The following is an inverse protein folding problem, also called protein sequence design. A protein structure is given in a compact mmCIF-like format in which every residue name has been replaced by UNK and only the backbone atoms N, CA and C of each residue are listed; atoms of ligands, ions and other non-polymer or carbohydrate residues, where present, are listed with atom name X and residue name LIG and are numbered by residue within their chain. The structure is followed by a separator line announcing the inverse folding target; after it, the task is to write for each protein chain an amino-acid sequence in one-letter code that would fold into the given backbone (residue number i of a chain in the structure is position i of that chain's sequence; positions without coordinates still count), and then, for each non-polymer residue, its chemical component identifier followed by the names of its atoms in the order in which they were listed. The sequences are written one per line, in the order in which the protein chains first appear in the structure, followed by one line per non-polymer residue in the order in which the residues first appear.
data_IF_543254680731
#
_entry.id   IF_543254680731
#
_cell.length_a   1.000
_cell.length_b   1.000
_cell.length_c   1.000
_cell.angle_alpha   90.00
_cell.angle_beta   90.00
_cell.angle_gamma   90.00
#
_symmetry.space_group_name_H-M   'P 1'
#
loop_
_entity.id
_entity.type
_entity.pdbx_description
1 polymer ?
#
# COMPACT_ATOMS: atom_id res chain seq x y z
N UNK A 1 48.59 18.36 11.74
CA UNK A 1 47.26 18.17 13.02
C UNK A 1 47.51 19.47 12.68
N UNK A 2 45.67 19.71 12.30
CA UNK A 2 45.02 21.31 12.34
C UNK A 2 43.66 21.16 12.53
N UNK A 3 43.18 21.49 14.19
CA UNK A 3 42.07 21.54 14.23
C UNK A 3 41.36 22.52 13.77
N UNK A 4 40.07 23.15 12.74
CA UNK A 4 39.52 24.49 12.71
C UNK A 4 38.35 24.22 13.98
N UNK A 5 37.96 25.36 14.34
CA UNK A 5 37.27 25.75 15.42
C UNK A 5 35.53 25.52 14.62
N UNK A 6 34.77 24.86 15.21
CA UNK A 6 33.25 25.30 15.15
C UNK A 6 32.54 26.72 15.05
N UNK A 7 31.84 27.32 14.27
CA UNK A 7 31.09 28.51 14.82
C UNK A 7 29.97 27.87 14.58
N UNK A 8 29.34 28.24 15.75
CA UNK A 8 27.61 28.30 16.04
C UNK A 8 27.53 29.46 15.76
N UNK A 9 26.41 29.11 14.61
CA UNK A 9 25.54 29.80 13.60
C UNK A 9 24.21 30.07 14.65
N UNK A 10 23.77 31.42 15.67
CA UNK A 10 22.47 31.21 16.36
C UNK A 10 21.21 31.18 15.00
N UNK A 11 20.79 30.31 14.82
CA UNK A 11 19.43 30.98 14.40
C UNK A 11 18.28 31.51 15.32
N UNK A 12 17.84 33.16 14.17
CA UNK A 12 17.29 33.38 14.82
C UNK A 12 15.61 33.26 14.44
N UNK A 13 15.09 32.80 15.86
CA UNK A 13 13.30 31.92 15.38
C UNK A 13 12.81 33.74 14.60
N UNK A 14 12.03 33.80 13.90
CA UNK A 14 11.02 34.85 13.27
C UNK A 14 9.75 33.89 13.34
N UNK A 15 9.11 35.05 14.60
CA UNK A 15 7.72 34.57 14.95
C UNK A 15 6.76 35.04 13.08
N UNK A 16 6.19 33.83 12.51
CA UNK A 16 5.59 34.15 11.56
C UNK A 16 3.65 34.13 11.99
N UNK A 17 3.12 35.31 11.18
CA UNK A 17 2.00 35.39 11.71
C UNK A 17 0.59 34.60 11.98
N UNK A 18 0.13 34.58 12.47
CA UNK A 18 -1.23 33.64 12.17
C UNK A 18 -2.45 34.59 11.59
N UNK A 19 -2.27 33.98 10.10
CA UNK A 19 -3.71 34.13 9.19
C UNK A 19 -4.90 33.60 9.94
N UNK A 20 -5.67 33.97 10.18
CA UNK A 20 -7.40 33.82 11.03
C UNK A 20 -8.12 33.50 8.99
N UNK A 21 -8.18 32.23 9.28
CA UNK A 21 -9.22 31.68 7.95
C UNK A 21 -10.77 31.97 8.28
N UNK A 22 -11.13 33.16 8.82
CA UNK A 22 -12.84 33.05 8.64
C UNK A 22 -13.46 32.17 7.39
N UNK A 23 -13.88 31.07 8.09
CA UNK A 23 -14.82 30.16 7.09
C UNK A 23 -16.28 30.35 7.59
N UNK A 24 -17.07 30.95 7.16
CA UNK A 24 -18.43 31.36 6.98
C UNK A 24 -19.34 29.72 6.54
N UNK A 25 -20.00 29.19 7.57
CA UNK A 25 -21.10 28.43 7.64
C UNK A 25 -22.02 28.96 6.79
N UNK A 26 -22.82 28.78 5.63
CA UNK A 26 -23.72 28.53 5.17
C UNK A 26 -24.58 27.18 5.68
N UNK A 27 -25.42 27.58 6.60
CA UNK A 27 -26.67 26.56 6.84
C UNK A 27 -27.21 26.70 5.85
N UNK A 28 -27.83 25.39 5.17
CA UNK A 28 -28.58 25.28 4.67
C UNK A 28 -29.97 24.65 5.60
N UNK A 29 -31.31 24.97 5.62
CA UNK A 29 -31.93 24.55 6.14
C UNK A 29 -32.62 23.71 5.53
N UNK A 30 -33.51 22.76 6.01
CA UNK A 30 -34.06 21.72 5.16
C UNK A 30 -35.42 21.61 4.57
N UNK A 31 -35.63 21.07 3.84
CA UNK A 31 -37.24 20.60 2.68
C UNK A 31 -37.17 19.61 2.77
N UNK A 32 -38.12 18.65 3.66
CA UNK A 32 -39.88 17.78 3.88
C UNK A 32 -38.91 16.81 2.58
N UNK A 33 -39.22 15.84 2.99
CA UNK A 33 -39.70 14.13 2.60
C UNK A 33 -41.37 13.88 2.29
N UNK A 34 -41.51 13.47 1.54
CA UNK A 34 -43.10 13.06 1.43
C UNK A 34 -43.13 11.55 -0.31
N UNK A 35 -43.78 10.91 -0.42
CA UNK A 35 -43.45 9.68 -0.67
C UNK A 35 -43.52 8.45 -1.82
N UNK A 36 -43.85 7.38 -1.38
CA UNK A 36 -43.56 6.33 -2.51
C UNK A 36 -44.74 6.29 -3.21
N UNK A 37 -44.16 5.84 -4.88
CA UNK A 37 -45.22 5.69 -5.47
C UNK A 37 -44.26 4.39 -6.38
N UNK A 38 -44.40 3.21 -6.34
CA UNK A 38 -44.19 2.15 -6.94
C UNK A 38 -45.19 1.99 -8.63
N UNK A 39 -44.43 1.67 -9.43
CA UNK A 39 -45.02 1.55 -10.73
C UNK A 39 -46.40 0.27 -10.50
N UNK A 40 -47.00 0.10 -10.93
CA UNK A 40 -48.62 -1.06 -11.05
C UNK A 40 -47.42 -1.72 -12.41
N UNK A 41 -47.57 -3.23 -12.08
CA UNK A 41 -47.51 -4.23 -13.15
C UNK A 41 -48.84 -3.97 -14.46
N UNK A 42 -48.21 -4.02 -16.08
CA UNK A 42 -48.93 -3.84 -16.52
C UNK A 42 -49.45 -5.42 -17.23
N UNK A 43 -50.67 -5.92 -17.55
CA UNK A 43 -50.99 -7.16 -17.52
C UNK A 43 -50.76 -6.87 -19.63
N UNK A 44 -50.21 -7.97 -20.23
CA UNK A 44 -49.77 -8.34 -21.85
C UNK A 44 -48.70 -8.99 -22.10
N UNK A 45 -48.83 -10.17 -21.79
CA UNK A 45 -48.08 -11.18 -22.41
C UNK A 45 -48.71 -11.57 -23.56
N UNK A 46 -47.82 -11.45 -24.94
CA UNK A 46 -47.73 -12.21 -26.24
C UNK A 46 -47.45 -13.97 -26.07
N UNK A 47 -48.45 -14.45 -25.78
CA UNK A 47 -47.62 -15.70 -25.59
C UNK A 47 -47.05 -16.77 -27.01
N UNK A 48 -45.47 -16.94 -26.90
CA UNK A 48 -44.78 -16.80 -27.63
C UNK A 48 -44.90 -18.79 -27.85
N UNK A 49 -44.75 -18.82 -29.10
CA UNK A 49 -44.94 -20.22 -29.67
C UNK A 49 -43.44 -21.15 -29.02
N UNK A 50 -44.16 -22.45 -28.77
CA UNK A 50 -42.87 -23.30 -28.27
C UNK A 50 -41.74 -23.50 -29.54
N UNK A 51 -40.65 -23.14 -29.79
CA UNK A 51 -39.23 -23.88 -30.83
C UNK A 51 -39.03 -24.93 -30.40
N UNK A 52 -38.89 -26.09 -31.16
CA UNK A 52 -38.27 -27.17 -30.71
C UNK A 52 -36.85 -27.32 -30.33
N UNK A 53 -36.36 -28.14 -29.02
CA UNK A 53 -35.61 -28.52 -29.09
C UNK A 53 -34.10 -28.02 -28.93
N UNK A 54 -33.39 -27.14 -28.26
CA UNK A 54 -32.62 -27.05 -27.95
C UNK A 54 -31.68 -28.18 -26.80
N UNK A 55 -30.53 -28.95 -27.30
CA UNK A 55 -30.66 -29.73 -26.17
C UNK A 55 -29.45 -29.02 -25.19
N UNK A 56 -30.24 -29.60 -23.41
CA UNK A 56 -29.99 -28.53 -22.51
C UNK A 56 -28.29 -29.10 -22.71
N UNK A 57 -27.42 -28.89 -22.52
CA UNK A 57 -26.22 -28.57 -22.16
C UNK A 57 -26.10 -28.70 -20.88
N UNK A 58 -25.84 -29.71 -19.72
CA UNK A 58 -24.85 -30.27 -18.53
C UNK A 58 -23.93 -28.84 -18.12
N UNK A 59 -24.38 -28.09 -17.60
CA UNK A 59 -23.62 -26.56 -17.19
C UNK A 59 -22.55 -27.95 -16.24
N UNK A 60 -21.26 -27.35 -16.94
CA UNK A 60 -19.85 -28.38 -16.43
C UNK A 60 -19.80 -27.64 -14.62
N UNK A 61 -19.36 -28.50 -13.69
CA UNK A 61 -19.32 -28.24 -12.49
C UNK A 61 -18.59 -27.13 -12.49
N UNK A 62 -18.89 -26.02 -11.54
CA UNK A 62 -18.26 -24.49 -11.28
C UNK A 62 -16.95 -25.08 -10.61
N UNK A 63 -15.96 -24.83 -11.04
CA UNK A 63 -14.45 -25.50 -10.73
C UNK A 63 -14.51 -24.66 -9.09
N UNK A 64 -14.05 -25.06 -8.54
CA UNK A 64 -13.57 -24.60 -7.39
C UNK A 64 -12.45 -23.78 -7.62
N UNK A 65 -12.55 -22.40 -6.61
CA UNK A 65 -11.28 -21.14 -6.70
C UNK A 65 -10.28 -22.45 -6.24
N UNK A 66 -9.22 -22.38 -7.10
CA UNK A 66 -7.92 -22.74 -6.51
C UNK A 66 -7.47 -21.92 -4.92
N UNK A 67 -7.29 -22.70 -4.39
CA UNK A 67 -6.62 -21.83 -3.07
C UNK A 67 -4.79 -22.17 -3.72
N UNK A 68 -4.88 -20.60 -3.82
CA UNK A 68 -2.88 -20.39 -3.60
C UNK A 68 -2.57 -20.41 -2.57
N UNK A 69 -1.87 -21.48 -2.31
CA UNK A 69 -0.79 -21.12 -1.49
C UNK A 69 0.13 -20.07 -1.32
N UNK A 70 0.24 -19.39 -0.12
CA UNK A 70 1.02 -18.41 -0.15
C UNK A 70 2.36 -19.06 -0.86
N UNK A 71 3.16 -18.13 -1.83
CA UNK A 71 4.37 -18.81 -2.03
C UNK A 71 5.13 -17.64 -1.16
N UNK A 72 6.20 -18.17 -0.88
CA UNK A 72 7.56 -17.88 -0.29
C UNK A 72 8.59 -17.87 -1.17
N UNK A 73 9.87 -17.42 -1.70
CA UNK A 73 11.01 -16.75 -2.62
C UNK A 73 12.37 -16.81 -1.60
N UNK A 74 12.99 -16.94 -2.08
CA UNK A 74 14.60 -17.17 -1.81
C UNK A 74 15.02 -15.66 -2.21
N UNK A 75 15.82 -15.11 -1.18
CA UNK A 75 16.73 -14.08 -2.13
C UNK A 75 16.80 -13.58 -3.24
N UNK A 76 17.81 -14.56 -3.76
CA UNK A 76 18.56 -14.43 -5.48
C UNK A 76 17.07 -14.32 -6.15
N UNK A 77 16.23 -14.92 -5.96
CA UNK A 77 15.07 -15.29 -7.34
C UNK A 77 14.17 -13.63 -6.65
N UNK A 78 13.60 -13.59 -5.44
CA UNK A 78 13.38 -12.32 -5.48
C UNK A 78 14.31 -11.33 -5.90
N UNK A 79 15.24 -10.92 -5.78
CA UNK A 79 16.26 -9.79 -6.51
C UNK A 79 16.76 -9.46 -7.45
N UNK A 80 16.64 -10.71 -7.76
CA UNK A 80 16.11 -10.85 -9.83
C UNK A 80 15.14 -10.56 -10.25
N UNK A 81 13.67 -10.56 -9.48
CA UNK A 81 12.04 -10.36 -9.81
C UNK A 81 12.54 -8.64 -9.51
N UNK A 82 13.28 -7.92 -8.51
CA UNK A 82 12.94 -6.28 -7.93
C UNK A 82 14.08 -6.14 -9.35
N UNK A 83 15.27 -6.59 -9.68
CA UNK A 83 16.07 -5.58 -10.54
C UNK A 83 15.24 -5.91 -12.22
N UNK A 84 14.77 -6.77 -12.68
CA UNK A 84 13.84 -6.84 -13.33
C UNK A 84 12.60 -5.89 -13.87
N UNK A 85 12.24 -5.53 -12.63
CA UNK A 85 10.92 -4.63 -12.36
C UNK A 85 11.32 -2.94 -12.06
N UNK A 86 13.05 -2.79 -12.22
CA UNK A 86 13.09 -1.54 -12.14
C UNK A 86 13.23 -0.81 -10.65
N UNK A 87 13.36 -1.62 -9.78
CA UNK A 87 13.47 -1.61 -8.34
C UNK A 87 15.04 -1.74 -8.18
N UNK A 88 14.97 -0.44 -7.17
CA UNK A 88 17.01 -0.46 -6.97
C UNK A 88 16.17 -1.54 -5.19
N UNK A 89 17.97 -1.88 -4.88
CA UNK A 89 17.71 -2.52 -4.03
C UNK A 89 19.03 -2.56 -3.20
N UNK A 90 18.92 -1.71 -1.79
CA UNK A 90 20.03 -1.24 -0.85
C UNK A 90 20.07 -1.81 0.22
N UNK A 91 21.28 -2.29 0.83
CA UNK A 91 21.44 -2.70 2.22
C UNK A 91 22.93 -2.12 2.75
N UNK A 92 22.64 -1.33 3.94
CA UNK A 92 23.29 -0.51 4.68
C UNK A 92 24.83 -2.08 4.82
N UNK A 93 24.53 -2.77 5.61
CA UNK A 93 25.43 -3.81 5.77
C UNK A 93 26.19 -4.34 4.64
N UNK A 94 25.79 -4.07 3.53
CA UNK A 94 26.43 -4.66 2.14
C UNK A 94 25.73 -6.36 1.84
N UNK A 95 24.78 -6.96 2.69
CA UNK A 95 24.37 -8.07 3.14
C UNK A 95 23.27 -8.47 3.10
N UNK A 96 22.78 -9.52 2.98
CA UNK A 96 21.42 -10.59 2.84
C UNK A 96 20.55 -11.20 3.55
N UNK A 97 21.94 -11.12 4.85
CA UNK A 97 21.05 -12.01 6.00
C UNK A 97 19.87 -11.30 6.53
N UNK A 98 19.12 -12.56 6.60
CA UNK A 98 17.88 -12.01 7.44
C UNK A 98 17.86 -11.72 8.62
N UNK A 99 18.75 -12.79 9.53
CA UNK A 99 19.03 -12.68 11.15
C UNK A 99 20.24 -11.49 11.47
N UNK A 100 20.54 -10.82 10.35
CA UNK A 100 21.52 -9.52 10.38
C UNK A 100 20.43 -8.37 10.59
N UNK A 101 20.44 -7.06 11.29
CA UNK A 101 18.99 -6.18 10.73
C UNK A 101 19.88 -5.31 10.10
N UNK A 102 21.09 -4.89 9.88
CA UNK A 102 21.61 -3.65 8.80
C UNK A 102 21.61 -4.49 7.42
N UNK A 103 21.52 -5.98 7.05
CA UNK A 103 21.18 -6.48 5.34
C UNK A 103 19.86 -6.17 5.55
N UNK A 104 19.95 -6.04 3.74
CA UNK A 104 19.17 -6.24 3.25
C UNK A 104 18.34 -6.91 2.65
N UNK A 105 17.78 -8.03 3.49
CA UNK A 105 17.01 -9.64 2.82
C UNK A 105 15.72 -9.72 2.15
N UNK A 106 15.53 -10.72 1.41
CA UNK A 106 14.03 -10.61 0.88
C UNK A 106 13.91 -12.44 0.90
N UNK A 107 14.85 -12.93 1.48
CA UNK A 107 14.92 -14.57 1.77
C UNK A 107 13.41 -14.62 2.51
N UNK A 108 12.67 -15.51 2.19
CA UNK A 108 11.26 -15.81 2.64
C UNK A 108 10.50 -14.65 2.51
N UNK A 109 10.48 -13.48 1.30
CA UNK A 109 9.52 -12.66 0.73
C UNK A 109 8.19 -13.37 0.62
N UNK A 110 7.17 -12.41 1.02
CA UNK A 110 6.01 -13.34 0.22
C UNK A 110 5.88 -12.97 -1.53
N UNK A 111 5.32 -13.57 -2.32
CA UNK A 111 5.35 -12.96 -3.75
C UNK A 111 3.98 -12.20 -3.73
N UNK A 112 3.25 -12.06 -3.04
CA UNK A 112 2.32 -10.66 -2.67
C UNK A 112 3.10 -9.61 -2.33
N UNK A 113 3.56 -10.00 -1.41
CA UNK A 113 4.27 -8.61 -0.91
C UNK A 113 5.42 -8.06 -2.16
N UNK A 114 6.16 -8.53 -2.89
CA UNK A 114 6.95 -8.18 -3.67
C UNK A 114 6.18 -7.77 -5.31
N UNK A 115 5.09 -8.37 -5.26
CA UNK A 115 4.09 -8.05 -6.70
C UNK A 115 4.15 -6.53 -6.00
N UNK A 116 3.55 -6.56 -4.67
CA UNK A 116 2.83 -4.98 -4.25
C UNK A 116 3.81 -4.03 -4.53
N UNK A 117 4.93 -4.36 -4.23
CA UNK A 117 6.33 -3.00 -4.31
C UNK A 117 6.27 -3.26 -6.18
N UNK A 118 6.37 -3.89 -6.64
CA UNK A 118 6.64 -3.88 -8.29
C UNK A 118 5.01 -3.10 -8.68
N UNK A 119 3.69 -3.16 -8.61
CA UNK A 119 3.02 -2.34 -8.67
C UNK A 119 2.37 -1.03 -8.32
N UNK A 120 3.60 -0.68 -7.20
CA UNK A 120 3.85 1.00 -6.37
C UNK A 120 4.75 1.01 -7.28
N UNK A 121 5.93 0.58 -8.15
CA UNK A 121 6.95 0.89 -8.78
C UNK A 121 5.89 1.70 -10.16
N UNK A 122 5.36 0.54 -10.82
CA UNK A 122 4.90 1.10 -11.97
C UNK A 122 3.53 2.15 -11.86
N UNK A 123 2.50 1.82 -11.09
CA UNK A 123 1.84 2.85 -10.68
C UNK A 123 2.12 4.30 -10.47
N UNK A 124 3.10 4.18 -9.36
CA UNK A 124 3.96 5.86 -9.36
C UNK A 124 4.50 6.35 -10.58
N UNK A 125 5.10 5.57 -11.57
CA UNK A 125 6.47 6.01 -11.98
C UNK A 125 7.45 6.37 -11.19
N UNK A 126 7.79 6.09 -10.03
CA UNK A 126 8.84 6.68 -9.23
C UNK A 126 9.86 6.01 -9.17
N UNK A 127 11.08 6.48 -9.19
CA UNK A 127 12.35 5.14 -8.50
C UNK A 127 11.45 4.86 -7.23
N UNK A 128 12.12 3.53 -6.81
CA UNK A 128 11.70 2.24 -5.46
C UNK A 128 12.24 1.78 -5.00
N UNK A 129 13.21 2.29 -4.05
CA UNK A 129 14.23 1.35 -3.19
C UNK A 129 13.91 0.64 -2.16
N UNK A 130 14.10 -0.35 -2.74
CA UNK A 130 13.87 -1.46 -1.16
C UNK A 130 15.17 -1.12 -0.34
N UNK A 131 15.02 -1.03 0.90
CA UNK A 131 16.04 -0.84 2.04
C UNK A 131 15.96 -2.15 3.35
N UNK A 132 14.73 -2.20 3.12
CA UNK A 132 14.26 -3.41 4.42
C UNK A 132 13.61 -4.18 4.02
N UNK A 133 14.18 -5.56 4.50
CA UNK A 133 12.72 -6.55 3.55
C UNK A 133 12.60 -7.88 4.87
N UNK A 134 13.22 -8.49 4.49
CA UNK A 134 12.52 -10.13 5.54
C UNK A 134 13.57 -10.11 6.84
N UNK A 135 14.22 -8.79 7.35
CA UNK A 135 15.01 -8.97 8.29
C UNK A 135 14.33 -9.28 10.05
N UNK A 136 14.60 -10.07 10.92
CA UNK A 136 13.98 -10.42 11.93
C UNK A 136 14.34 -9.89 12.87
N UNK A 137 13.77 -9.35 14.13
CA UNK A 137 13.99 -8.91 15.39
C UNK A 137 13.92 -7.62 15.64
N UNK A 138 13.06 -7.02 14.97
CA UNK A 138 12.19 -6.05 15.22
C UNK A 138 10.60 -5.84 15.91
N UNK A 139 10.00 -6.40 15.06
CA UNK A 139 8.66 -6.55 15.75
C UNK A 139 7.54 -8.35 15.29
N UNK A 140 7.63 -8.72 16.32
CA UNK A 140 6.85 -9.96 16.06
C UNK A 140 5.20 -9.88 16.04
N UNK A 141 4.82 -10.94 14.93
CA UNK A 141 3.52 -11.23 14.67
C UNK A 141 3.26 -11.49 13.21
N UNK A 142 1.93 -11.88 12.93
CA UNK A 142 1.57 -12.19 11.95
C UNK A 142 2.39 -11.50 10.45
N UNK A 143 1.75 -10.19 10.36
CA UNK A 143 2.00 -9.22 9.77
C UNK A 143 3.04 -8.51 9.96
N UNK A 144 4.25 -9.00 9.78
CA UNK A 144 6.02 -9.14 9.80
C UNK A 144 6.83 -8.51 9.12
N UNK A 145 7.83 -8.12 8.93
CA UNK A 145 9.02 -8.38 8.08
C UNK A 145 9.45 -9.51 8.02
N UNK A 146 9.77 -10.38 9.10
CA UNK A 146 9.92 -11.42 9.06
C UNK A 146 8.98 -12.43 8.71
N UNK A 147 7.74 -12.88 8.23
CA UNK A 147 7.02 -13.30 7.55
C UNK A 147 6.82 -13.00 6.30
N UNK A 148 7.56 -11.76 5.91
CA UNK A 148 7.83 -11.58 4.47
C UNK A 148 6.34 -10.28 4.19
N UNK A 149 5.93 -9.79 5.23
CA UNK A 149 4.44 -9.35 5.23
C UNK A 149 4.54 -7.48 4.21
N UNK A 150 6.02 -7.44 5.12
CA UNK A 150 6.36 -5.64 4.80
C UNK A 150 7.69 -6.02 3.68
N UNK A 151 8.03 -4.59 3.68
CA UNK A 151 8.77 -4.45 2.75
C UNK A 151 9.50 -2.68 3.67
N UNK A 152 10.50 -2.50 3.76
CA UNK A 152 10.98 -0.88 3.86
C UNK A 152 11.08 0.05 2.35
N UNK A 153 10.49 0.70 1.89
CA UNK A 153 11.12 1.96 0.86
C UNK A 153 11.90 3.05 1.18
N UNK A 154 12.28 3.23 0.16
CA UNK A 154 13.63 4.17 0.51
C UNK A 154 12.40 5.44 0.29
N UNK A 155 12.32 6.58 1.36
CA UNK A 155 11.67 7.72 1.10
C UNK A 155 12.04 8.61 -0.15
N UNK A 156 11.09 9.25 -1.14
CA UNK A 156 11.53 10.31 -1.97
C UNK A 156 10.34 11.22 -2.38
N UNK A 157 11.03 12.02 -2.66
CA UNK A 157 10.04 13.03 -3.53
C UNK A 157 8.19 12.98 -3.93
N UNK A 158 9.08 11.92 -4.86
CA UNK A 158 8.07 11.11 -5.89
C UNK A 158 6.70 10.18 -5.60
N UNK A 159 7.92 8.99 -4.45
CA UNK A 159 6.66 8.06 -3.62
C UNK A 159 5.90 9.27 -2.91
N UNK A 160 6.47 9.76 -1.58
CA UNK A 160 6.17 10.53 -0.94
C UNK A 160 4.66 10.72 -1.40
N UNK A 161 4.84 11.91 -2.09
CA UNK A 161 3.10 12.55 -2.81
C UNK A 161 2.64 11.86 -3.72
N UNK A 162 2.94 10.01 -4.23
CA UNK A 162 2.39 9.57 -4.75
C UNK A 162 1.28 8.85 -3.86
N UNK A 163 2.22 7.97 -2.76
CA UNK A 163 0.87 7.89 -1.47
C UNK A 163 0.29 8.88 -1.06
N UNK A 164 0.75 9.84 -0.62
CA UNK A 164 -0.02 11.03 -0.12
C UNK A 164 -1.27 11.59 -1.01
N UNK A 165 -1.33 11.19 -1.94
CA UNK A 165 -2.17 11.89 -2.86
C UNK A 165 -3.40 11.06 -3.40
N UNK A 166 -2.96 9.88 -3.44
CA UNK A 166 -3.53 8.24 -4.27
C UNK A 166 -4.02 7.34 -3.30
N UNK A 167 -3.68 7.27 -1.83
CA UNK A 167 -4.25 7.16 -0.72
C UNK A 167 -4.86 7.26 0.80
N UNK A 168 -6.20 6.83 0.86
CA UNK A 168 -6.75 7.54 1.80
C UNK A 168 -5.76 7.85 3.29
N UNK A 169 -5.77 8.81 3.78
CA UNK A 169 -5.26 8.50 5.23
C UNK A 169 -6.31 7.74 6.31
N UNK A 170 -5.32 6.96 7.39
CA UNK A 170 -5.73 5.77 7.95
C UNK A 170 -5.73 6.11 9.45
N UNK A 171 -5.23 7.34 9.93
CA UNK A 171 -4.98 8.04 11.01
C UNK A 171 -3.45 7.43 11.60
N UNK A 172 -2.92 7.71 12.71
CA UNK A 172 -2.05 7.49 13.74
C UNK A 172 -1.49 6.35 13.92
N UNK A 173 -0.53 5.37 13.67
CA UNK A 173 -0.21 4.62 14.35
C UNK A 173 0.33 5.00 15.73
N UNK A 174 0.62 3.70 16.47
CA UNK A 174 0.97 3.71 18.11
C UNK A 174 2.45 4.88 18.42
N UNK A 175 3.29 4.85 17.34
CA UNK A 175 4.21 5.66 17.30
C UNK A 175 4.68 6.99 16.14
N UNK A 176 3.27 7.32 16.39
CA UNK A 176 3.39 8.77 15.69
C UNK A 176 3.38 8.46 14.26
N UNK A 177 3.48 7.19 13.45
CA UNK A 177 3.86 7.31 12.09
C UNK A 177 2.55 7.62 11.53
N UNK A 178 2.03 8.20 10.20
CA UNK A 178 1.01 8.80 9.55
C UNK A 178 0.99 7.23 8.71
N UNK A 179 -0.34 6.94 8.58
CA UNK A 179 -0.70 5.53 8.09
C UNK A 179 -1.53 6.28 7.05
N UNK A 180 -1.53 6.04 5.64
CA UNK A 180 -1.96 5.74 4.78
C UNK A 180 -2.16 4.76 3.78
N UNK A 181 -3.51 4.19 3.39
CA UNK A 181 -3.61 2.45 2.45
C UNK A 181 -5.25 2.35 2.45
N UNK A 182 -5.36 0.97 2.35
CA UNK A 182 -6.44 -0.33 2.12
C UNK A 182 -6.25 -0.99 3.18
N UNK A 183 -7.31 -1.77 3.32
CA UNK A 183 -7.18 -2.97 4.43
C UNK A 183 -5.70 -4.18 3.55
N UNK A 184 -5.57 -3.73 1.82
CA UNK A 184 -4.50 -5.06 1.42
C UNK A 184 -3.86 -4.03 1.37
N UNK A 185 -3.39 -2.71 1.64
CA UNK A 185 -1.71 -2.21 1.39
C UNK A 185 -1.96 -1.25 2.46
N UNK A 186 -1.29 -1.20 3.42
CA UNK A 186 -1.14 -0.07 4.06
C UNK A 186 0.46 0.77 4.66
N UNK A 187 0.62 1.83 3.85
CA UNK A 187 2.01 2.84 4.21
C UNK A 187 1.85 3.64 5.32
N UNK A 188 3.50 2.78 5.85
CA UNK A 188 3.55 3.98 7.33
C UNK A 188 4.76 4.95 7.22
N UNK A 189 4.61 5.84 7.16
CA UNK A 189 5.40 6.96 6.93
C UNK A 189 6.56 7.19 8.54
N UNK A 190 7.38 6.07 8.68
CA UNK A 190 8.75 6.43 9.78
C UNK A 190 9.46 7.74 9.23
N UNK A 191 10.59 8.17 10.11
CA UNK A 191 11.49 9.35 9.85
C UNK A 191 12.56 9.10 8.78
N UNK A 192 12.81 8.00 8.57
CA UNK A 192 13.85 7.24 7.42
C UNK A 192 12.88 6.44 6.15
N UNK A 193 12.35 5.96 6.12
CA UNK A 193 11.90 5.09 5.18
C UNK A 193 9.91 5.17 5.64
N UNK A 194 9.67 4.52 4.35
CA UNK A 194 8.29 4.05 4.03
C UNK A 194 8.17 2.69 4.52
N UNK A 195 7.65 2.05 5.83
CA UNK A 195 7.13 0.86 5.98
C UNK A 195 5.89 0.34 5.35
N UNK A 196 5.54 -0.65 4.29
CA UNK A 196 4.48 -0.83 3.85
C UNK A 196 4.25 -2.39 4.19
N UNK A 197 3.44 -2.29 4.78
CA UNK A 197 2.51 -3.92 5.29
C UNK A 197 1.62 -4.26 3.62
N UNK A 198 1.79 -5.14 3.08
CA UNK A 198 0.91 -5.88 2.01
C UNK A 198 0.19 -7.51 2.40
N UNK A 199 -1.36 -7.34 2.87
CA UNK A 199 -1.83 -8.23 3.44
C UNK A 199 -2.19 -9.10 2.43
#
# INVERSE_FOLDING_TARGET
MGTRPCERRAVRLAAGALFAVQTTFIAAAGVTAVPAGGPVPAPGAPVSAAAPGVPMRLAAPASRPRRVRPVWLGHTQAARRVQRAGLGLYSSGGCTDRRMRQCTSLEAIRTRTLRGAIRLKRRSGCPVTLTGGTEIGHVVGRYSHGNGYKLDVAPNACVDRHIIRTQPFRGLRSDGALLYGSPESLYARTPSHWDILFR
#
